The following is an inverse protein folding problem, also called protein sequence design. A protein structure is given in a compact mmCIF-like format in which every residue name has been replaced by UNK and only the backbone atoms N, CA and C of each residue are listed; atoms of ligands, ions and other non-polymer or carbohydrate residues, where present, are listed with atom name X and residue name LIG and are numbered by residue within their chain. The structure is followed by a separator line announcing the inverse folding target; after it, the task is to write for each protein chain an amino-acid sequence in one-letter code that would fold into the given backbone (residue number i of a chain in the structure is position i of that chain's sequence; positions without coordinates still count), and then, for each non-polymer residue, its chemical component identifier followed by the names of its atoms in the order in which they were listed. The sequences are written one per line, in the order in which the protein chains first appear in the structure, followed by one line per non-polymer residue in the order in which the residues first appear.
data_IF_006187756972
#
_entry.id   IF_006187756972
#
_cell.length_a   1.000
_cell.length_b   1.000
_cell.length_c   1.000
_cell.angle_alpha   90.00
_cell.angle_beta   90.00
_cell.angle_gamma   90.00
#
_symmetry.space_group_name_H-M   'P 1'
#
loop_
_entity.id
_entity.type
_entity.pdbx_description
1 polymer ?
#
# COMPACT_ATOMS: atom_id res chain seq x y z
N UNK A 1 -11.51 -7.70 -13.12
CA UNK A 1 -11.62 -9.12 -12.61
C UNK A 1 -13.49 -9.12 -12.82
N UNK A 2 -13.57 -10.59 -12.52
CA UNK A 2 -15.00 -10.84 -12.73
C UNK A 2 -14.74 -12.48 -13.51
N UNK A 3 -16.42 -12.63 -14.41
CA UNK A 3 -16.84 -13.52 -15.76
C UNK A 3 -15.84 -12.66 -16.71
N UNK A 4 -15.59 -13.35 -17.87
CA UNK A 4 -14.73 -13.20 -18.75
C UNK A 4 -13.60 -12.32 -18.68
N UNK A 5 -13.38 -11.70 -17.50
CA UNK A 5 -12.48 -10.47 -17.84
C UNK A 5 -10.71 -10.88 -17.62
N UNK A 6 -10.37 -10.13 -19.18
CA UNK A 6 -8.60 -11.00 -19.09
C UNK A 6 -7.69 -10.83 -18.06
N UNK A 7 -6.94 -11.36 -18.38
CA UNK A 7 -5.92 -11.04 -17.93
C UNK A 7 -4.37 -10.44 -18.53
N UNK A 8 -4.31 -9.66 -17.46
CA UNK A 8 -3.00 -8.98 -18.17
C UNK A 8 -1.95 -8.78 -17.20
N UNK A 9 -0.52 -9.03 -18.07
CA UNK A 9 0.40 -8.63 -17.38
C UNK A 9 1.47 -7.48 -18.19
N UNK A 10 2.45 -6.98 -17.05
CA UNK A 10 3.19 -6.01 -16.84
C UNK A 10 4.39 -7.09 -16.52
N UNK A 11 5.97 -6.70 -17.53
CA UNK A 11 7.33 -6.77 -17.11
C UNK A 11 8.26 -5.45 -16.25
N UNK A 12 8.71 -5.96 -14.92
CA UNK A 12 10.17 -4.65 -15.15
C UNK A 12 11.60 -5.53 -14.95
N UNK A 13 12.60 -4.86 -15.25
CA UNK A 13 13.91 -4.97 -14.87
C UNK A 13 14.44 -4.22 -14.12
N UNK A 14 15.31 -4.97 -13.14
CA UNK A 14 15.78 -4.33 -12.26
C UNK A 14 16.98 -3.40 -12.88
N UNK A 15 16.73 -2.23 -11.58
CA UNK A 15 17.54 -1.22 -12.12
C UNK A 15 18.82 -0.54 -11.28
N UNK A 16 19.08 -1.23 -9.68
CA UNK A 16 19.51 -0.96 -8.67
C UNK A 16 21.18 -1.15 -8.99
N UNK A 17 21.31 -2.51 -9.66
CA UNK A 17 22.44 -3.48 -9.36
C UNK A 17 22.99 -2.43 -11.49
N UNK A 18 24.12 -3.96 -11.21
CA UNK A 18 24.50 -3.28 -12.77
C UNK A 18 23.54 -3.56 -13.86
N UNK A 19 22.34 -3.93 -13.76
CA UNK A 19 21.49 -4.75 -14.62
C UNK A 19 20.87 -3.00 -15.44
N UNK A 20 20.76 -1.78 -14.60
CA UNK A 20 20.27 -0.93 -15.78
C UNK A 20 21.32 -0.30 -16.77
N UNK A 21 22.36 -0.63 -15.93
CA UNK A 21 23.70 -0.65 -17.47
C UNK A 21 23.51 -1.74 -18.26
N UNK A 22 22.35 -3.14 -18.22
CA UNK A 22 22.62 -3.65 -19.14
C UNK A 22 21.18 -3.50 -20.19
N UNK A 23 20.56 -2.21 -19.89
CA UNK A 23 19.30 -1.99 -20.57
C UNK A 23 19.83 -1.39 -22.07
N UNK A 24 19.24 -1.44 -23.36
CA UNK A 24 19.80 -1.04 -24.39
C UNK A 24 19.09 0.47 -24.14
N UNK A 25 19.60 1.17 -25.50
CA UNK A 25 19.44 2.71 -25.12
C UNK A 25 17.79 3.22 -25.41
N UNK A 26 17.51 1.71 -26.45
CA UNK A 26 15.70 2.42 -26.96
C UNK A 26 15.12 1.73 -26.62
N UNK A 27 15.56 0.73 -24.49
CA UNK A 27 14.87 0.06 -23.78
C UNK A 27 13.65 -1.07 -24.75
N UNK A 28 14.66 -1.57 -25.60
CA UNK A 28 13.16 -2.80 -26.37
C UNK A 28 14.32 -3.86 -26.32
N UNK A 29 13.65 -4.81 -25.76
CA UNK A 29 13.73 -6.25 -25.15
C UNK A 29 12.90 -7.16 -25.99
N UNK A 30 13.88 -8.34 -26.56
CA UNK A 30 13.18 -9.62 -27.37
C UNK A 30 12.82 -10.69 -26.35
N UNK A 31 10.83 -10.86 -26.21
CA UNK A 31 10.22 -11.39 -25.44
C UNK A 31 10.77 -13.34 -26.10
N UNK A 32 11.17 -14.04 -25.46
CA UNK A 32 11.10 -15.63 -26.29
C UNK A 32 10.76 -16.00 -25.09
N UNK A 33 10.01 -17.54 -25.49
CA UNK A 33 9.92 -18.92 -24.78
C UNK A 33 10.12 -19.73 -25.20
N UNK A 34 11.14 -20.42 -25.13
CA UNK A 34 11.79 -21.66 -25.13
C UNK A 34 12.68 -21.51 -26.97
N UNK A 35 13.22 -20.27 -26.48
CA UNK A 35 13.66 -19.76 -27.92
C UNK A 35 12.93 -19.52 -29.18
N UNK A 36 11.72 -19.47 -29.02
CA UNK A 36 10.94 -18.96 -29.72
C UNK A 36 10.53 -17.33 -29.33
N UNK A 37 10.24 -16.77 -30.44
CA UNK A 37 10.23 -15.21 -30.17
C UNK A 37 9.01 -15.25 -30.27
N UNK A 38 8.58 -14.10 -29.75
CA UNK A 38 6.92 -13.93 -29.47
C UNK A 38 7.16 -12.17 -29.53
N UNK A 39 8.05 -11.72 -30.25
CA UNK A 39 7.66 -10.01 -30.25
C UNK A 39 8.62 -9.02 -29.06
N UNK A 40 8.98 -7.84 -29.83
CA UNK A 40 9.28 -6.91 -28.80
C UNK A 40 8.67 -6.14 -27.46
N UNK A 41 9.31 -5.71 -26.51
CA UNK A 41 8.68 -5.22 -25.17
C UNK A 41 9.83 -3.81 -24.96
N UNK A 42 8.84 -2.87 -25.10
CA UNK A 42 9.33 -1.74 -24.97
C UNK A 42 9.43 -1.21 -23.60
N UNK A 43 10.55 -0.73 -22.55
CA UNK A 43 10.30 -0.82 -21.33
C UNK A 43 10.28 1.03 -21.26
N UNK A 44 9.73 1.61 -20.33
CA UNK A 44 9.51 2.95 -19.17
C UNK A 44 10.00 2.32 -18.44
N UNK A 45 9.43 2.29 -17.04
CA UNK A 45 10.30 1.23 -15.85
C UNK A 45 9.24 0.57 -15.49
N UNK A 46 8.19 0.06 -16.66
CA UNK A 46 7.78 -1.13 -16.66
C UNK A 46 7.04 -1.33 -18.54
N UNK A 47 6.78 -2.69 -18.90
CA UNK A 47 6.46 -2.30 -20.01
C UNK A 47 4.76 -3.56 -19.79
N UNK A 48 4.04 -3.25 -20.97
CA UNK A 48 2.55 -4.11 -20.50
C UNK A 48 2.54 -5.08 -21.39
N UNK A 49 2.66 -6.22 -21.63
CA UNK A 49 2.81 -7.17 -22.81
C UNK A 49 1.35 -7.20 -23.46
N UNK A 50 1.21 -7.23 -24.84
CA UNK A 50 0.38 -7.83 -25.37
C UNK A 50 -0.41 -8.60 -24.97
N UNK A 51 -1.70 -8.94 -25.85
CA UNK A 51 -2.60 -10.37 -24.96
C UNK A 51 -2.30 -11.30 -26.00
N UNK A 52 -1.15 -11.24 -26.80
CA UNK A 52 -0.54 -12.82 -27.57
C UNK A 52 0.48 -12.75 -26.55
N UNK A 53 1.20 -11.90 -26.43
CA UNK A 53 2.24 -12.45 -25.22
C UNK A 53 2.04 -12.90 -23.80
N UNK A 54 0.31 -12.43 -23.30
CA UNK A 54 0.06 -12.46 -22.07
C UNK A 54 -0.53 -14.01 -22.23
N UNK A 55 -0.87 -14.82 -23.10
CA UNK A 55 -1.43 -15.64 -23.46
C UNK A 55 -0.43 -16.70 -23.55
N UNK A 56 1.08 -16.49 -24.02
CA UNK A 56 2.04 -17.48 -24.53
C UNK A 56 2.61 -17.43 -22.81
N UNK A 57 2.81 -16.24 -22.50
CA UNK A 57 3.27 -16.40 -20.94
C UNK A 57 2.77 -17.13 -19.98
N UNK A 58 1.66 -17.10 -20.12
CA UNK A 58 0.70 -18.12 -18.93
C UNK A 58 0.46 -19.59 -19.58
N UNK A 59 0.58 -19.76 -20.77
CA UNK A 59 1.04 -21.38 -20.79
C UNK A 59 2.11 -21.67 -20.91
N UNK A 60 3.55 -20.75 -21.01
CA UNK A 60 4.80 -21.07 -20.25
C UNK A 60 4.73 -21.58 -18.53
N UNK A 61 4.58 -20.59 -17.89
CA UNK A 61 4.10 -20.58 -16.62
C UNK A 61 3.78 -22.01 -15.83
N UNK A 62 3.34 -22.65 -16.60
CA UNK A 62 2.56 -23.53 -16.10
C UNK A 62 3.08 -25.06 -16.55
N UNK A 63 4.27 -24.64 -17.15
CA UNK A 63 5.07 -26.36 -17.86
C UNK A 63 6.73 -26.03 -16.83
N UNK A 64 7.77 -26.53 -17.73
CA UNK A 64 8.88 -26.15 -17.69
C UNK A 64 9.96 -25.73 -18.78
N UNK A 65 9.80 -24.49 -18.26
CA UNK A 65 9.56 -23.30 -19.79
C UNK A 65 10.96 -22.32 -19.53
N UNK A 66 11.89 -22.37 -20.52
CA UNK A 66 13.11 -21.01 -20.33
C UNK A 66 12.29 -19.59 -21.05
N UNK A 67 11.97 -18.52 -20.16
CA UNK A 67 11.04 -17.63 -20.07
C UNK A 67 11.85 -16.76 -20.37
N UNK A 68 12.65 -15.74 -21.37
CA UNK A 68 13.23 -14.89 -21.46
C UNK A 68 12.50 -13.48 -22.10
N UNK A 69 13.50 -12.61 -21.57
CA UNK A 69 13.40 -10.72 -22.17
C UNK A 69 15.12 -11.33 -22.56
N UNK A 70 15.16 -10.56 -23.93
CA UNK A 70 16.67 -10.33 -24.32
C UNK A 70 16.88 -8.73 -24.96
N UNK A 71 18.39 -8.42 -24.57
CA UNK A 71 18.63 -7.61 -25.13
C UNK A 71 20.01 -8.12 -26.08
N UNK A 72 20.75 -7.20 -26.46
CA UNK A 72 21.51 -7.94 -27.76
C UNK A 72 23.25 -8.29 -26.98
N UNK A 73 22.84 -7.68 -25.44
CA UNK A 73 24.38 -8.22 -24.52
C UNK A 73 23.99 -9.01 -23.74
N UNK A 74 22.00 -8.96 -23.17
CA UNK A 74 21.85 -9.42 -21.86
C UNK A 74 20.98 -10.33 -22.09
N UNK A 75 20.62 -11.24 -21.13
CA UNK A 75 19.17 -12.14 -21.28
C UNK A 75 19.15 -12.19 -19.93
N UNK A 76 17.46 -11.61 -19.38
CA UNK A 76 17.08 -11.64 -18.16
C UNK A 76 15.65 -12.73 -18.37
N UNK A 77 16.39 -13.67 -17.69
CA UNK A 77 15.55 -15.02 -17.56
C UNK A 77 14.08 -14.81 -16.10
N UNK A 78 13.19 -14.98 -16.53
CA UNK A 78 12.12 -15.51 -15.46
C UNK A 78 11.72 -16.66 -15.24
N UNK A 79 12.02 -17.17 -14.03
CA UNK A 79 11.99 -18.41 -13.24
C UNK A 79 10.20 -18.57 -13.37
N UNK A 80 9.61 -19.64 -13.80
CA UNK A 80 7.96 -20.73 -13.51
C UNK A 80 8.26 -21.41 -12.45
N UNK A 81 9.27 -21.52 -11.61
CA UNK A 81 9.01 -22.50 -10.56
C UNK A 81 8.18 -21.74 -9.11
N UNK A 82 6.87 -22.82 -9.14
CA UNK A 82 5.95 -22.33 -8.15
C UNK A 82 4.43 -21.44 -9.09
N UNK A 83 5.20 -21.30 -10.48
CA UNK A 83 3.78 -20.58 -10.83
C UNK A 83 2.39 -21.08 -11.02
N UNK A 84 2.48 -22.41 -11.39
CA UNK A 84 1.36 -23.32 -11.07
C UNK A 84 0.24 -23.12 -9.88
N UNK A 85 1.70 -23.12 -9.01
CA UNK A 85 0.18 -22.97 -7.15
C UNK A 85 -0.14 -21.50 -6.73
N UNK A 86 0.38 -20.70 -7.38
CA UNK A 86 0.07 -18.73 -7.48
C UNK A 86 -1.16 -19.11 -8.31
N UNK A 87 -1.36 -19.14 -9.81
CA UNK A 87 -2.60 -19.25 -10.42
C UNK A 87 -3.34 -20.12 -9.99
N UNK A 88 -2.97 -21.32 -9.74
CA UNK A 88 -4.26 -21.88 -8.88
C UNK A 88 -5.11 -21.27 -7.92
N UNK A 89 -3.79 -20.86 -6.95
CA UNK A 89 -4.58 -19.90 -5.80
C UNK A 89 -5.76 -18.55 -6.27
N UNK A 90 -5.02 -18.14 -7.54
CA UNK A 90 -6.01 -17.38 -8.01
C UNK A 90 -6.76 -17.71 -8.68
N UNK A 91 -7.06 -18.65 -8.98
CA UNK A 91 -8.16 -19.07 -9.66
C UNK A 91 -9.14 -19.84 -8.75
N UNK A 92 -8.48 -20.25 -7.41
CA UNK A 92 -9.52 -20.73 -6.27
C UNK A 92 -10.39 -19.44 -5.52
N UNK A 93 -9.23 -18.76 -5.23
CA UNK A 93 -9.77 -17.13 -5.05
C UNK A 93 -11.35 -16.60 -5.95
N UNK A 94 -11.34 -16.23 -6.94
CA UNK A 94 -11.59 -16.20 -7.95
C UNK A 94 -13.26 -16.87 -8.10
N UNK A 95 -13.42 -18.15 -7.92
CA UNK A 95 -14.03 -18.75 -8.24
C UNK A 95 -13.67 -19.61 -9.39
N UNK A 96 -12.92 -19.65 -10.07
CA UNK A 96 -12.41 -20.30 -11.63
C UNK A 96 -11.98 -21.17 -11.85
N UNK A 97 -11.85 -22.49 -10.80
CA UNK A 97 -11.15 -23.87 -10.60
C UNK A 97 -12.31 -24.07 -11.43
N UNK A 98 -12.26 -24.77 -12.54
CA UNK A 98 -13.22 -25.92 -13.31
C UNK A 98 -13.80 -25.50 -14.88
N UNK A 99 -13.43 -23.87 -14.68
CA UNK A 99 -14.25 -22.79 -15.88
C UNK A 99 -13.43 -22.69 -17.13
N UNK A 100 -13.73 -22.35 -18.45
CA UNK A 100 -13.26 -22.35 -19.12
C UNK A 100 -12.12 -20.76 -18.95
N UNK A 101 -12.33 -20.10 -18.25
CA UNK A 101 -11.50 -18.83 -17.99
C UNK A 101 -10.37 -18.97 -17.07
N UNK A 102 -10.45 -20.62 -16.74
CA UNK A 102 -9.43 -20.69 -15.27
C UNK A 102 -8.09 -20.62 -15.78
N UNK A 103 -7.14 -20.11 -15.48
CA UNK A 103 -5.63 -20.20 -15.95
C UNK A 103 -4.87 -21.41 -15.71
N UNK A 104 -5.18 -21.96 -14.41
CA UNK A 104 -4.50 -23.54 -14.38
C UNK A 104 -5.27 -24.50 -14.57
N UNK A 105 -6.30 -25.23 -13.57
CA UNK A 105 -7.36 -26.00 -13.86
C UNK A 105 -8.28 -25.62 -14.56
N UNK A 106 -8.36 -25.65 -15.93
CA UNK A 106 -9.61 -25.01 -16.68
C UNK A 106 -10.63 -26.34 -17.08
N UNK A 107 -11.62 -25.95 -17.38
CA UNK A 107 -12.73 -27.03 -17.35
C UNK A 107 -13.29 -26.10 -18.21
N UNK A 108 -15.31 -27.10 -18.15
CA UNK A 108 -16.24 -26.80 -19.14
C UNK A 108 -17.55 -26.31 -18.37
N UNK A 109 -17.03 -25.55 -16.90
CA UNK A 109 -18.11 -24.70 -16.42
C UNK A 109 -17.93 -23.40 -17.11
N UNK A 110 -19.28 -22.57 -17.52
CA UNK A 110 -19.25 -21.31 -17.90
C UNK A 110 -18.94 -20.10 -16.98
N UNK A 111 -17.98 -19.06 -17.50
CA UNK A 111 -17.52 -18.14 -17.02
C UNK A 111 -18.46 -17.71 -16.26
N UNK A 112 -19.67 -17.69 -16.52
CA UNK A 112 -20.13 -17.12 -15.29
C UNK A 112 -20.59 -17.42 -14.04
N UNK A 113 -19.88 -18.82 -13.78
CA UNK A 113 -19.78 -19.48 -12.00
C UNK A 113 -18.46 -18.12 -11.28
N UNK A 114 -17.70 -17.61 -12.36
CA UNK A 114 -16.67 -16.89 -11.34
C UNK A 114 -17.41 -15.59 -10.85
N UNK A 115 -16.82 -15.63 -9.44
CA UNK A 115 -16.97 -14.37 -8.44
C UNK A 115 -16.94 -12.73 -9.24
N UNK A 116 -17.82 -12.34 -9.16
CA UNK A 116 -18.29 -11.14 -9.88
C UNK A 116 -17.19 -10.04 -8.47
N UNK A 117 -17.00 -8.53 -9.54
CA UNK A 117 -15.36 -8.01 -8.48
C UNK A 117 -16.86 -7.66 -7.51
N UNK A 118 -16.32 -7.05 -6.38
CA UNK A 118 -16.77 -6.30 -5.50
C UNK A 118 -16.42 -4.48 -5.35
N UNK A 119 -17.04 -4.17 -5.16
CA UNK A 119 -17.05 -2.32 -4.88
C UNK A 119 -16.21 -2.30 -4.23
N UNK A 120 -15.10 -1.21 -4.37
CA UNK A 120 -14.40 -0.39 -2.93
C UNK A 120 -15.36 0.09 -2.06
N UNK A 121 -15.86 -0.07 -0.54
CA UNK A 121 -16.45 0.87 0.17
C UNK A 121 -15.80 1.95 -0.10
N UNK A 122 -16.94 2.83 -0.14
CA UNK A 122 -17.24 4.62 0.55
C UNK A 122 -17.12 5.26 1.48
N UNK A 123 -15.79 5.85 1.42
CA UNK A 123 -15.49 7.09 2.71
C UNK A 123 -15.85 7.88 2.06
N UNK A 124 -16.42 8.50 2.91
CA UNK A 124 -17.02 10.48 2.94
C UNK A 124 -16.16 11.73 3.89
N UNK A 125 -15.25 12.08 3.41
CA UNK A 125 -14.69 13.02 4.12
C UNK A 125 -15.38 14.60 3.85
N UNK A 126 -15.74 14.65 5.56
CA UNK A 126 -17.15 15.76 5.07
C UNK A 126 -15.45 17.22 5.69
N UNK A 127 -15.89 18.40 5.31
CA UNK A 127 -15.21 19.28 5.19
C UNK A 127 -14.81 19.65 7.30
N UNK A 128 -13.39 19.43 7.17
CA UNK A 128 -13.27 19.86 8.20
C UNK A 128 -13.00 21.16 8.82
N UNK A 129 -13.34 21.53 10.23
CA UNK A 129 -13.77 23.04 10.70
C UNK A 129 -12.19 23.70 10.90
N UNK A 130 -12.18 25.16 10.76
CA UNK A 130 -11.02 25.75 10.86
C UNK A 130 -10.72 25.60 11.98
N UNK A 131 -9.41 25.96 12.84
CA UNK A 131 -9.71 26.34 14.50
C UNK A 131 -9.94 27.59 14.41
N UNK A 132 -10.59 28.10 15.37
CA UNK A 132 -11.04 29.72 15.78
C UNK A 132 -9.50 29.89 16.64
N UNK A 133 -9.39 31.25 16.90
CA UNK A 133 -8.16 31.50 17.83
C UNK A 133 -8.21 31.23 18.99
N UNK A 134 -9.76 31.19 20.08
CA UNK A 134 -10.20 30.63 20.74
C UNK A 134 -9.92 28.86 20.85
N UNK A 135 -10.01 28.53 20.05
CA UNK A 135 -9.90 27.03 20.21
C UNK A 135 -8.42 26.58 20.06
N UNK A 136 -7.21 27.68 19.44
CA UNK A 136 -5.89 27.40 19.32
C UNK A 136 -5.44 27.72 20.77
N UNK A 137 -5.92 28.87 21.68
CA UNK A 137 -5.47 28.97 23.29
C UNK A 137 -5.95 27.38 24.16
N UNK A 138 -7.33 27.61 23.63
CA UNK A 138 -7.94 26.19 24.51
C UNK A 138 -6.97 25.07 24.20
N UNK A 139 -6.47 24.96 23.03
CA UNK A 139 -5.51 23.71 23.06
C UNK A 139 -4.20 23.57 23.75
N UNK A 140 -3.71 24.69 23.57
CA UNK A 140 -2.19 24.82 24.26
C UNK A 140 -2.75 24.59 25.72
N UNK A 141 -3.67 25.30 26.49
CA UNK A 141 -4.05 25.49 27.80
C UNK A 141 -4.60 23.73 28.29
N UNK A 142 -5.25 22.88 27.72
CA UNK A 142 -5.49 21.26 27.59
C UNK A 142 -4.30 20.47 26.99
N UNK A 143 -3.74 20.58 26.60
CA UNK A 143 -2.08 19.64 26.01
C UNK A 143 -1.12 18.42 27.21
N UNK A 144 -1.74 19.34 28.37
CA UNK A 144 -0.84 18.76 29.38
C UNK A 144 -1.91 17.53 30.25
N UNK A 145 -2.94 17.99 29.83
CA UNK A 145 -4.31 16.95 30.54
C UNK A 145 -4.51 15.82 29.56
N UNK A 146 -4.68 16.63 28.21
CA UNK A 146 -4.53 15.18 26.76
C UNK A 146 -3.41 14.15 26.96
N UNK A 147 -2.35 14.32 27.23
CA UNK A 147 -1.48 14.17 27.05
C UNK A 147 -1.62 13.07 28.20
N UNK A 148 -1.72 13.41 29.11
CA UNK A 148 -1.79 12.68 30.61
C UNK A 148 -3.57 11.86 30.28
N UNK A 149 -4.04 12.11 29.50
CA UNK A 149 -5.10 11.28 29.58
C UNK A 149 -4.58 10.05 28.41
N UNK A 150 -4.10 10.66 27.61
CA UNK A 150 -3.66 9.14 26.18
C UNK A 150 -2.50 8.36 27.33
N UNK A 151 -1.57 8.94 27.75
CA UNK A 151 -0.92 7.94 29.12
C UNK A 151 -1.48 7.04 30.07
N UNK A 152 -2.57 7.54 30.35
CA UNK A 152 -3.53 6.70 31.25
C UNK A 152 -4.08 5.42 30.51
N UNK A 153 -4.44 5.53 29.06
CA UNK A 153 -4.37 4.81 28.33
C UNK A 153 -3.68 3.18 28.16
N UNK A 154 -2.95 2.67 29.00
CA UNK A 154 -2.15 1.62 29.36
C UNK A 154 -1.65 0.64 28.11
N UNK A 155 -2.57 0.09 27.21
CA UNK A 155 -2.04 -0.17 26.10
C UNK A 155 -1.33 0.05 25.01
N UNK A 156 -1.83 1.62 25.24
CA UNK A 156 -1.16 2.43 24.07
C UNK A 156 0.23 2.69 24.52
N UNK A 157 0.82 2.64 25.86
CA UNK A 157 2.06 3.18 26.09
C UNK A 157 3.21 1.78 25.48
N UNK A 158 2.78 0.68 24.95
CA UNK A 158 3.38 -0.41 25.03
C UNK A 158 3.90 -0.10 24.01
N UNK A 159 3.05 0.43 22.35
CA UNK A 159 3.50 0.58 21.20
C UNK A 159 4.23 2.01 20.98
N UNK A 160 3.68 2.82 22.17
CA UNK A 160 4.36 4.39 22.18
C UNK A 160 5.05 4.55 23.26
N UNK A 161 6.71 4.33 23.10
CA UNK A 161 7.35 4.37 24.12
C UNK A 161 7.86 5.87 24.23
N UNK A 162 7.71 6.88 23.39
CA UNK A 162 8.49 8.11 23.60
C UNK A 162 7.36 8.79 24.30
N UNK A 163 5.99 8.31 24.35
CA UNK A 163 5.05 8.63 25.24
C UNK A 163 5.36 9.15 26.43
N UNK A 164 5.76 7.96 27.17
CA UNK A 164 5.96 8.12 28.99
C UNK A 164 7.59 8.56 28.74
N UNK A 165 8.25 9.11 28.32
CA UNK A 165 9.68 9.83 28.26
C UNK A 165 8.90 11.18 28.75
N UNK A 166 9.86 12.11 29.73
CA UNK A 166 9.86 13.15 30.69
C UNK A 166 9.53 14.42 29.62
N UNK A 167 10.44 14.29 28.86
CA UNK A 167 10.24 15.01 27.31
C UNK A 167 9.66 14.91 25.97
N UNK A 168 8.43 14.29 26.66
CA UNK A 168 7.55 13.69 25.20
C UNK A 168 7.31 15.08 24.25
N UNK A 169 7.22 16.33 25.07
CA UNK A 169 6.29 17.20 24.46
C UNK A 169 7.71 18.24 24.39
N UNK A 170 8.86 17.90 24.83
CA UNK A 170 10.10 18.78 24.17
C UNK A 170 10.61 18.35 23.32
N UNK A 171 10.25 16.96 22.47
CA UNK A 171 10.78 16.37 21.32
C UNK A 171 10.33 16.96 20.21
N UNK A 172 11.24 17.24 18.77
CA UNK A 172 11.33 17.80 17.73
C UNK A 172 9.61 17.29 17.01
N UNK A 173 9.06 16.41 17.42
CA UNK A 173 7.69 16.00 17.37
C UNK A 173 6.83 15.92 18.58
N UNK A 174 6.31 17.31 18.95
CA UNK A 174 5.58 17.43 19.72
C UNK A 174 4.27 17.30 19.97
N UNK A 175 3.30 17.61 20.99
CA UNK A 175 1.57 17.13 20.49
C UNK A 175 0.89 17.96 19.72
N UNK A 176 0.81 17.66 18.35
CA UNK A 176 0.02 18.51 17.61
C UNK A 176 -1.75 17.76 17.72
N UNK A 177 -2.53 19.17 18.07
CA UNK A 177 -3.98 18.71 17.86
C UNK A 177 -4.66 19.76 16.41
N UNK A 178 -5.62 19.20 15.50
CA UNK A 178 -6.12 19.31 14.57
C UNK A 178 -7.98 19.21 14.84
N UNK A 179 -8.69 19.90 14.55
CA UNK A 179 -10.15 20.13 14.87
C UNK A 179 -10.49 19.19 13.91
N UNK A 180 -11.81 18.19 14.37
CA UNK A 180 -12.36 17.36 13.20
C UNK A 180 -13.42 17.47 13.07
N UNK A 181 -14.48 18.33 14.60
CA UNK A 181 -15.68 18.96 14.24
C UNK A 181 -15.61 19.19 15.49
N UNK A 182 -17.17 19.73 15.91
CA UNK A 182 -17.47 20.71 17.22
C UNK A 182 -16.58 20.06 18.16
N UNK A 183 -16.49 18.87 18.52
CA UNK A 183 -16.05 18.10 20.15
C UNK A 183 -15.01 17.20 19.90
N UNK A 184 -14.67 17.26 18.61
CA UNK A 184 -13.24 16.37 18.67
C UNK A 184 -11.79 16.58 17.90
N UNK A 185 -11.02 16.51 18.76
CA UNK A 185 -9.71 16.64 18.12
C UNK A 185 -8.90 15.54 17.37
N UNK A 186 -8.37 15.48 16.61
CA UNK A 186 -6.85 14.44 16.16
C UNK A 186 -5.90 15.00 17.16
N UNK A 187 -5.84 14.16 18.08
CA UNK A 187 -4.13 14.46 19.04
C UNK A 187 -3.14 13.71 17.68
N UNK A 188 -1.81 14.33 17.96
CA UNK A 188 -0.72 13.06 17.44
C UNK A 188 0.24 14.01 18.51
N UNK A 189 1.08 12.50 18.53
CA UNK A 189 2.61 13.25 19.12
C UNK A 189 3.99 11.83 18.65
N UNK A 190 5.29 12.36 18.84
CA UNK A 190 6.27 11.07 18.33
C UNK A 190 5.91 10.04 19.28
N UNK A 191 6.07 8.81 19.00
CA UNK A 191 5.66 7.84 19.33
C UNK A 191 6.97 6.25 19.36
N UNK A 192 7.90 7.03 18.61
CA UNK A 192 9.22 6.00 18.35
C UNK A 192 9.91 6.33 17.31
N UNK A 193 11.00 6.24 17.23
CA UNK A 193 12.15 6.05 16.15
C UNK A 193 12.93 4.86 16.05
N UNK A 194 12.89 4.64 14.78
CA UNK A 194 13.79 2.69 14.20
C UNK A 194 15.02 3.80 13.37
N UNK A 195 16.41 2.76 12.75
CA UNK A 195 17.17 3.52 12.11
C UNK A 195 16.94 4.58 10.64
N UNK A 196 15.48 4.36 10.14
CA UNK A 196 14.67 4.56 8.59
C UNK A 196 13.71 4.76 9.05
N UNK A 197 12.72 4.99 9.79
CA UNK A 197 11.32 5.32 10.25
C UNK A 197 11.01 5.34 11.45
N UNK A 198 10.15 6.08 11.59
CA UNK A 198 9.57 6.73 13.01
C UNK A 198 8.11 6.61 12.69
N UNK A 199 7.04 6.45 13.96
CA UNK A 199 5.75 6.58 14.22
C UNK A 199 5.34 7.38 15.04
N UNK A 200 4.54 8.12 14.32
CA UNK A 200 3.76 9.71 15.34
C UNK A 200 2.23 8.51 15.64
N UNK A 201 1.96 8.68 16.91
CA UNK A 201 0.74 8.16 17.29
C UNK A 201 -0.27 9.18 17.15
N UNK A 202 -1.33 8.65 16.38
CA UNK A 202 -2.99 9.45 16.48
C UNK A 202 -3.70 8.77 17.32
N UNK A 203 -4.73 9.66 18.40
CA UNK A 203 -6.12 9.30 18.79
C UNK A 203 -7.05 10.42 18.32
N UNK A 204 -8.10 9.96 18.35
CA UNK A 204 -9.57 11.31 18.57
C UNK A 204 -9.81 11.31 19.77
N UNK A 205 -9.48 12.47 20.05
CA UNK A 205 -9.96 12.86 21.63
C UNK A 205 -11.12 13.94 21.46
N UNK A 206 -11.98 13.69 22.67
CA UNK A 206 -13.07 14.86 23.16
C UNK A 206 -12.41 16.38 22.84
N UNK A 207 -12.42 17.18 22.73
CA UNK A 207 -12.35 18.73 23.32
C UNK A 207 -12.42 18.83 24.44
N UNK A 208 -13.03 18.50 24.88
CA UNK A 208 -13.15 18.75 26.95
C UNK A 208 -12.78 17.38 27.54
N UNK A 209 -12.36 17.48 28.58
CA UNK A 209 -12.69 16.55 29.93
C UNK A 209 -13.79 15.88 29.33
N UNK A 210 -13.75 14.42 29.74
CA UNK A 210 -12.56 13.41 30.18
C UNK A 210 -11.77 13.18 29.10
N UNK A 211 -12.19 13.58 27.89
CA UNK A 211 -10.60 13.41 26.66
C UNK A 211 -10.70 12.22 25.70
N UNK A 212 -11.23 11.23 26.81
CA UNK A 212 -11.63 9.75 26.02
C UNK A 212 -10.80 9.59 24.39
N UNK A 213 -9.17 9.65 24.74
CA UNK A 213 -8.43 9.14 23.81
C UNK A 213 -8.90 7.91 23.19
N UNK A 214 -8.37 7.73 21.57
CA UNK A 214 -9.13 6.05 20.71
C UNK A 214 -8.29 6.26 19.30
N UNK A 215 -6.95 5.29 20.27
CA UNK A 215 -6.41 5.45 19.32
C UNK A 215 -6.67 4.92 17.68
N UNK A 216 -6.21 5.44 16.86
CA UNK A 216 -6.16 5.31 15.73
C UNK A 216 -4.81 4.56 14.76
N UNK A 217 -3.74 4.63 15.03
CA UNK A 217 -2.55 4.47 14.68
C UNK A 217 -1.71 4.51 15.38
N UNK A 218 -0.33 4.27 15.83
CA UNK A 218 0.92 4.10 16.39
C UNK A 218 2.07 4.61 15.19
N UNK A 219 1.52 4.46 14.12
CA UNK A 219 2.99 4.25 13.25
C UNK A 219 2.41 5.35 11.93
N UNK A 220 1.99 6.42 12.47
CA UNK A 220 1.94 7.43 11.53
C UNK A 220 3.08 8.19 10.98
N UNK A 221 3.10 8.56 10.01
CA UNK A 221 4.09 9.44 9.10
C UNK A 221 3.97 10.65 8.69
N UNK A 222 2.23 10.71 8.40
CA UNK A 222 2.00 12.64 8.22
C UNK A 222 0.86 12.08 8.41
N UNK A 223 -0.26 13.42 8.37
CA UNK A 223 -1.78 13.76 8.43
C UNK A 223 -1.74 14.83 7.72
N UNK A 224 -2.96 14.88 6.83
CA UNK A 224 -3.47 16.04 5.92
C UNK A 224 -4.31 15.99 5.77
N UNK A 225 -5.37 17.06 6.14
CA UNK A 225 -6.92 17.13 5.87
C UNK A 225 -7.63 16.30 6.07
N UNK A 226 -7.40 15.33 7.44
CA UNK A 226 -8.30 14.91 7.83
C UNK A 226 -7.96 12.98 7.54
N UNK A 227 -6.66 12.72 6.94
CA UNK A 227 -6.09 11.58 6.30
C UNK A 227 -4.99 11.44 7.03
N UNK A 228 -4.57 10.50 8.03
CA UNK A 228 -3.69 9.81 8.59
C UNK A 228 -2.78 8.93 7.35
N UNK A 229 -1.40 9.16 7.41
CA UNK A 229 -0.55 8.23 6.42
C UNK A 229 0.59 7.87 7.17
N UNK A 230 0.50 6.31 7.02
CA UNK A 230 1.80 5.39 7.19
C UNK A 230 2.37 5.58 6.17
N UNK A 231 3.66 5.40 6.15
CA UNK A 231 4.58 5.12 4.73
C UNK A 231 5.85 4.27 5.79
N UNK A 232 5.94 2.99 6.00
CA UNK A 232 7.03 2.52 6.88
C UNK A 232 8.25 1.33 5.49
N UNK A 233 9.51 1.78 5.58
CA UNK A 233 10.28 0.92 4.69
C UNK A 233 10.80 -0.55 5.74
N UNK A 234 11.15 -1.33 4.63
CA UNK A 234 10.98 -3.04 4.95
C UNK A 234 12.26 -2.92 6.09
N UNK A 235 13.51 -2.57 5.05
CA UNK A 235 14.99 -3.40 6.07
C UNK A 235 15.99 -2.33 5.78
N UNK A 236 15.09 -1.15 4.91
CA UNK A 236 16.61 -0.36 4.93
C UNK A 236 16.05 1.18 4.00
N UNK A 237 17.06 1.81 3.36
CA UNK A 237 16.77 3.28 2.45
C UNK A 237 16.46 2.45 1.30
N UNK A 238 15.63 2.96 0.38
CA UNK A 238 15.18 2.30 -1.18
C UNK A 238 15.07 0.65 -1.28
N UNK A 239 14.48 0.11 0.29
CA UNK A 239 13.77 -1.21 0.15
C UNK A 239 12.30 -1.01 0.44
N UNK A 240 11.81 -2.04 0.53
CA UNK A 240 10.05 -1.90 0.14
C UNK A 240 9.63 -1.30 1.26
N UNK A 241 8.40 -0.66 0.71
CA UNK A 241 6.93 -0.30 1.56
C UNK A 241 6.11 -0.65 1.45
N UNK A 242 5.52 -0.23 2.71
CA UNK A 242 4.04 -0.80 3.40
C UNK A 242 3.86 0.67 3.45
N UNK A 243 2.51 0.79 3.15
CA UNK A 243 1.59 2.31 3.08
C UNK A 243 0.05 2.27 3.39
N UNK A 244 -0.02 2.84 4.66
CA UNK A 244 -1.49 2.45 5.12
C UNK A 244 -2.10 4.07 5.42
N UNK A 245 -3.30 4.15 4.79
CA UNK A 245 -4.39 5.17 5.18
C UNK A 245 -5.43 5.18 5.67
N UNK A 246 -5.34 6.05 6.84
CA UNK A 246 -6.76 5.89 8.02
C UNK A 246 -7.25 7.62 7.55
N UNK A 247 -8.88 7.74 6.46
CA UNK A 247 -9.59 9.23 6.38
C UNK A 247 -10.95 8.68 7.56
N UNK A 248 -10.60 9.85 7.89
CA UNK A 248 -11.56 11.04 9.01
C UNK A 248 -13.40 10.40 8.12
N UNK A 249 -14.26 10.01 8.75
CA UNK A 249 -15.79 9.79 7.72
C UNK A 249 -16.48 10.79 8.38
N UNK A 250 -16.16 12.03 9.91
CA UNK A 250 -17.11 12.60 10.53
C UNK A 250 -17.21 11.97 11.59
N UNK A 251 -17.04 10.59 11.91
CA UNK A 251 -17.42 9.84 13.27
C UNK A 251 -16.10 9.51 13.78
N UNK A 252 -15.08 8.67 12.72
CA UNK A 252 -13.97 7.92 13.14
C UNK A 252 -13.17 7.78 12.14
N UNK A 253 -11.62 7.51 12.00
CA UNK A 253 -10.76 7.16 11.10
C UNK A 253 -11.01 6.14 10.73
N UNK A 254 -11.45 5.32 9.70
CA UNK A 254 -11.78 4.00 8.86
C UNK A 254 -10.19 3.82 8.02
N UNK A 255 -9.98 2.71 8.07
CA UNK A 255 -8.76 2.11 7.53
C UNK A 255 -9.04 1.95 5.90
N UNK A 256 -8.31 2.69 5.24
CA UNK A 256 -9.24 3.05 3.98
C UNK A 256 -8.20 2.56 2.71
N UNK A 257 -6.58 2.24 2.91
CA UNK A 257 -6.01 1.93 2.28
C UNK A 257 -4.99 0.93 3.19
N UNK A 258 -4.64 -0.33 2.38
CA UNK A 258 -3.04 -0.85 3.11
C UNK A 258 -2.56 -1.35 1.76
N UNK A 259 -1.43 -1.08 1.26
CA UNK A 259 -0.46 -1.78 0.32
C UNK A 259 0.96 -1.74 -0.01
N UNK A 260 1.57 -2.98 -0.37
CA UNK A 260 2.98 -3.04 -0.15
C UNK A 260 3.70 -2.79 -1.42
N UNK A 261 4.76 -2.40 -1.76
CA UNK A 261 5.55 -2.76 -2.94
C UNK A 261 5.71 -4.05 -3.49
N UNK A 262 5.75 -5.05 -2.63
CA UNK A 262 5.94 -6.51 -2.54
C UNK A 262 7.79 -6.79 -1.94
N UNK A 263 8.12 -7.73 -3.09
CA UNK A 263 9.42 -8.27 -2.30
C UNK A 263 10.68 -7.47 -2.61
N UNK A 264 10.43 -6.24 -3.36
CA UNK A 264 11.46 -5.48 -3.76
C UNK A 264 13.14 -5.99 -4.56
N UNK A 265 13.40 -6.38 -3.48
CA UNK A 265 15.01 -7.75 -3.96
C UNK A 265 15.54 -6.70 -4.80
N UNK A 266 15.58 -5.71 -4.49
CA UNK A 266 16.95 -4.34 -5.27
C UNK A 266 16.39 -4.65 -6.55
N UNK A 267 15.10 -4.78 -7.11
CA UNK A 267 15.02 -4.15 -7.81
C UNK A 267 14.64 -2.69 -8.74
N UNK A 268 14.06 -2.35 -8.11
CA UNK A 268 13.88 -0.52 -7.84
C UNK A 268 14.33 -0.11 -6.30
N UNK A 269 14.43 1.38 -6.18
CA UNK A 269 13.98 1.93 -5.05
C UNK A 269 12.61 2.23 -5.06
N UNK A 270 12.86 1.62 -3.42
CA UNK A 270 11.03 1.96 -2.98
C UNK A 270 10.15 0.56 -3.21
N UNK A 271 10.84 -0.16 -4.65
CA UNK A 271 10.19 -1.47 -5.05
C UNK A 271 9.49 -1.17 -6.25
N UNK A 272 9.32 -2.26 -7.17
CA UNK A 272 8.59 -2.02 -8.48
C UNK A 272 7.07 -1.92 -8.37
N UNK A 273 6.62 -2.58 -7.59
CA UNK A 273 5.19 -2.66 -7.81
C UNK A 273 4.41 -1.82 -6.98
N UNK A 274 2.76 -2.00 -6.45
CA UNK A 274 1.60 -1.50 -6.25
C UNK A 274 0.65 -2.16 -5.84
N UNK A 275 0.96 -3.08 -4.48
CA UNK A 275 0.23 -3.81 -4.37
C UNK A 275 -0.79 -3.92 -3.56
N UNK A 276 -1.76 -3.48 -3.52
CA UNK A 276 -2.95 -3.17 -2.36
C UNK A 276 -3.48 -4.37 -1.92
N UNK A 277 -4.23 -4.29 -0.64
CA UNK A 277 -4.57 -5.50 -0.06
C UNK A 277 -6.13 -4.69 0.43
N UNK A 278 -6.31 -3.36 0.66
CA UNK A 278 -7.75 -2.92 0.88
C UNK A 278 -7.49 -1.32 0.22
N UNK A 279 -8.25 -1.17 -0.29
CA UNK A 279 -8.77 0.01 -1.03
C UNK A 279 -10.24 0.30 -0.79
N UNK A 280 -10.28 1.82 -0.50
CA UNK A 280 -11.96 2.70 -0.64
C UNK A 280 -11.92 3.71 -1.40
N UNK A 281 -13.04 3.85 -1.76
CA UNK A 281 -13.29 5.43 -2.70
C UNK A 281 -13.32 6.32 -1.51
N UNK A 282 -12.87 7.27 -1.62
CA UNK A 282 -12.58 8.39 -0.27
C UNK A 282 -13.12 9.40 -1.19
N UNK A 283 -14.34 10.26 -1.04
CA UNK A 283 -14.99 11.33 -1.73
C UNK A 283 -14.68 12.02 -0.64
N UNK A 284 -14.07 13.39 -1.36
CA UNK A 284 -13.75 14.48 -0.41
C UNK A 284 -14.73 15.64 -0.69
N UNK A 285 -14.71 16.58 0.04
CA UNK A 285 -15.34 17.79 0.02
C UNK A 285 -14.76 18.53 -0.94
N UNK A 286 -15.65 18.93 -1.60
CA UNK A 286 -16.09 20.09 -2.48
C UNK A 286 -15.24 21.33 -2.24
N UNK A 287 -14.37 22.00 -2.76
CA UNK A 287 -13.91 23.38 -2.39
C UNK A 287 -14.76 24.65 -2.58
#
# INVERSE_FOLDING_TARGET
AGPDAPVTAQVAIGELEDDSARLPENRTLRFSINGQPYGQVVLDQEAALDPTQVDRLLAALLEDSRIEFNSDDHVWRLSDRGSGAILLKMDDFQGRVGTETALYKKGDQPSSAVLNPVDPPIVRLPALPKPTRSDIRRFEQSSDQIVKAIQAQAEDSRYCPLLDEEDAQGSDRPLALHRLSDTKLLASIGCWYAAYNFGDGYWVVNDQPPYAPVLVTDSGTDHQGGVIISAQKGRGLGDCWSMEDWTWDGNQFVHTQSLSTGMCKLMAAGGTWVLPTLVSEVIKPTK
#
